data_IF_948135426829
#
_entry.id   IF_948135426829
#
_cell.length_a   1.000
_cell.length_b   1.000
_cell.length_c   1.000
_cell.angle_alpha   90.00
_cell.angle_beta   90.00
_cell.angle_gamma   90.00
#
_symmetry.space_group_name_H-M   'P 1'
#
loop_
_entity.id
_entity.type
_entity.pdbx_description
1 polymer ?
#
# COMPACT_ATOMS: atom_id res chain seq x y z
N UNK A 1 -8.40 -16.81 -8.44
CA UNK A 1 -7.33 -16.71 -7.51
C UNK A 1 -8.22 -15.64 -6.28
N UNK A 2 -8.17 -15.82 -5.37
CA UNK A 2 -8.50 -14.80 -4.57
C UNK A 2 -7.22 -14.59 -3.47
N UNK A 3 -6.47 -13.81 -3.09
CA UNK A 3 -5.36 -13.61 -1.43
C UNK A 3 -6.18 -12.31 -0.75
N UNK A 4 -5.82 -13.12 0.37
CA UNK A 4 -6.40 -12.26 1.31
C UNK A 4 -5.57 -12.40 2.87
N UNK A 5 -5.52 -11.92 3.33
CA UNK A 5 -5.25 -12.37 4.66
C UNK A 5 -5.68 -13.23 5.23
N UNK A 6 -5.12 -13.99 6.19
CA UNK A 6 -5.40 -15.57 6.68
C UNK A 6 -6.45 -15.30 7.74
N UNK A 7 -6.64 -14.13 8.23
CA UNK A 7 -7.56 -14.00 9.54
C UNK A 7 -8.79 -13.29 8.61
N UNK A 8 -8.72 -13.14 7.53
CA UNK A 8 -10.13 -12.76 6.57
C UNK A 8 -10.81 -13.65 6.11
N UNK A 9 -10.12 -15.32 6.17
CA UNK A 9 -11.24 -15.86 5.58
C UNK A 9 -12.39 -16.19 6.62
N UNK A 10 -12.40 -16.43 7.53
CA UNK A 10 -13.00 -16.85 8.65
C UNK A 10 -14.69 -16.19 8.40
N UNK A 11 -13.91 -14.45 7.72
CA UNK A 11 -15.18 -13.57 8.17
C UNK A 11 -16.07 -13.56 6.37
N UNK A 12 -15.20 -14.11 5.01
CA UNK A 12 -15.72 -14.45 4.31
C UNK A 12 -17.53 -14.85 4.08
N UNK A 13 -17.30 -15.83 5.18
CA UNK A 13 -18.93 -16.46 5.20
C UNK A 13 -18.93 -17.37 4.04
N UNK A 14 -18.25 -17.97 3.47
CA UNK A 14 -18.05 -18.37 2.77
C UNK A 14 -18.11 -19.89 3.00
N UNK A 15 -19.14 -20.58 2.32
CA UNK A 15 -18.78 -22.76 1.82
C UNK A 15 -18.12 -22.90 1.27
N UNK A 16 -17.77 -24.36 1.76
CA UNK A 16 -16.34 -25.09 1.26
C UNK A 16 -16.70 -24.78 -0.17
N UNK A 17 -17.64 -25.30 -1.15
CA UNK A 17 -17.65 -25.18 -2.20
C UNK A 17 -16.99 -24.12 -2.64
N UNK A 18 -17.76 -22.76 -2.70
CA UNK A 18 -17.47 -21.26 -2.91
C UNK A 18 -15.95 -21.28 -2.36
N UNK A 19 -15.11 -21.41 -1.47
CA UNK A 19 -13.84 -21.61 -1.21
C UNK A 19 -12.76 -22.32 -2.05
N UNK A 20 -13.04 -23.31 -2.65
CA UNK A 20 -12.76 -24.17 -3.83
C UNK A 20 -12.78 -23.13 -4.87
N UNK A 21 -13.99 -22.83 -5.13
CA UNK A 21 -14.01 -22.28 -6.19
C UNK A 21 -13.52 -20.71 -6.55
N UNK A 22 -13.25 -20.09 -5.59
CA UNK A 22 -12.78 -19.12 -5.69
C UNK A 22 -10.94 -19.23 -5.87
N UNK A 23 -10.58 -20.64 -5.19
CA UNK A 23 -8.92 -20.69 -5.18
C UNK A 23 -8.43 -19.47 -4.20
N UNK A 24 -9.14 -19.79 -2.69
CA UNK A 24 -8.46 -18.71 -1.71
C UNK A 24 -7.15 -18.98 -1.27
N UNK A 25 -6.29 -18.14 -1.80
CA UNK A 25 -4.95 -18.19 -1.14
C UNK A 25 -4.40 -17.06 0.15
N UNK A 26 -4.62 -17.80 1.47
CA UNK A 26 -3.96 -16.99 2.77
C UNK A 26 -2.50 -15.90 2.45
N UNK A 27 -2.65 -14.73 2.92
CA UNK A 27 -1.59 -14.39 2.82
C UNK A 27 -0.91 -14.41 4.29
N UNK A 28 0.18 -13.96 4.56
CA UNK A 28 0.89 -13.98 5.92
C UNK A 28 2.22 -12.99 5.69
N UNK A 29 1.98 -12.30 6.75
CA UNK A 29 2.80 -11.06 6.50
C UNK A 29 4.37 -11.36 6.86
N UNK A 30 5.25 -10.98 5.96
CA UNK A 30 6.68 -11.28 5.84
C UNK A 30 6.73 -12.20 4.81
N UNK A 31 5.31 -13.18 4.40
CA UNK A 31 5.65 -14.17 3.64
C UNK A 31 5.60 -14.34 1.95
N UNK A 32 6.52 -14.80 1.48
CA UNK A 32 5.90 -13.99 -0.25
C UNK A 32 5.13 -15.80 -0.95
N UNK A 33 4.53 -14.72 -1.39
CA UNK A 33 3.35 -15.80 -2.29
C UNK A 33 3.82 -15.91 -3.82
N UNK A 34 3.78 -16.50 -4.65
CA UNK A 34 3.52 -16.80 -5.94
C UNK A 34 1.90 -16.44 -6.20
N UNK A 35 1.95 -15.62 -7.33
CA UNK A 35 0.83 -15.30 -7.89
C UNK A 35 0.99 -15.54 -9.71
N UNK A 36 0.37 -16.49 -10.28
CA UNK A 36 1.16 -16.34 -11.52
C UNK A 36 2.68 -16.48 -11.64
N UNK A 37 2.87 -14.90 -12.48
CA UNK A 37 4.67 -15.04 -12.69
C UNK A 37 5.18 -13.67 -12.00
N UNK A 38 4.25 -13.55 -10.85
CA UNK A 38 4.51 -12.15 -9.96
C UNK A 38 4.72 -12.92 -8.53
N UNK A 39 5.82 -12.46 -7.33
CA UNK A 39 5.57 -12.70 -6.01
C UNK A 39 4.83 -11.34 -5.50
N UNK A 40 4.34 -11.79 -4.13
CA UNK A 40 3.22 -10.93 -3.42
C UNK A 40 4.59 -11.01 -2.06
N UNK A 41 4.96 -9.96 -1.18
CA UNK A 41 4.81 -9.77 -0.45
C UNK A 41 3.77 -8.48 0.56
N UNK A 42 2.84 -9.55 1.37
CA UNK A 42 2.57 -8.56 2.25
C UNK A 42 3.14 -8.01 3.50
N UNK A 43 2.73 -7.19 4.11
CA UNK A 43 3.29 -6.44 4.63
C UNK A 43 2.44 -5.81 5.90
N UNK A 44 2.98 -5.30 6.80
CA UNK A 44 1.19 -4.85 7.54
C UNK A 44 1.47 -3.45 7.52
N UNK A 45 0.09 -2.87 7.25
CA UNK A 45 -1.05 -2.13 7.44
C UNK A 45 -0.76 -0.95 8.33
N UNK A 46 -0.39 0.50 8.50
CA UNK A 46 -1.19 0.99 10.48
C UNK A 46 -2.62 1.67 9.68
N UNK A 47 -3.07 0.73 9.44
CA UNK A 47 -5.10 1.22 9.60
C UNK A 47 -6.02 -0.05 10.12
N UNK A 48 -7.02 0.77 10.77
CA UNK A 48 -7.72 0.08 11.69
C UNK A 48 -8.45 -0.96 10.84
N UNK A 49 -9.14 -2.15 11.49
CA UNK A 49 -9.76 -2.86 11.11
C UNK A 49 -10.70 -3.20 12.50
N UNK A 50 -11.78 -3.98 12.16
CA UNK A 50 -12.84 -4.39 12.67
C UNK A 50 -12.90 -5.05 13.56
N UNK A 51 -11.71 -6.54 13.11
CA UNK A 51 -11.66 -7.13 14.12
C UNK A 51 -10.38 -7.75 14.04
N UNK A 52 -10.48 -8.21 15.76
CA UNK A 52 -9.22 -8.78 16.17
C UNK A 52 -7.87 -9.68 15.59
N UNK A 53 -8.66 -10.24 14.43
CA UNK A 53 -7.90 -11.48 13.78
C UNK A 53 -7.23 -11.15 12.81
N UNK A 54 -7.63 -10.23 11.90
CA UNK A 54 -7.65 -9.32 10.60
C UNK A 54 -6.37 -8.58 10.75
N UNK A 55 -5.71 -8.05 9.58
CA UNK A 55 -4.53 -6.91 9.41
C UNK A 55 -4.49 -6.36 8.35
N UNK A 56 -4.79 -5.27 8.33
CA UNK A 56 -4.27 -4.61 6.79
C UNK A 56 -3.15 -4.60 6.19
N UNK A 57 -2.98 -4.88 5.18
CA UNK A 57 -1.85 -5.26 4.76
C UNK A 57 -1.58 -3.77 3.03
N UNK A 58 -0.44 -3.86 2.91
CA UNK A 58 -0.02 -3.20 1.93
C UNK A 58 1.02 -4.40 1.36
N UNK A 59 1.56 -4.06 0.40
CA UNK A 59 1.95 -5.19 -0.88
C UNK A 59 3.71 -4.82 -1.17
N UNK A 60 4.32 -5.37 -1.36
CA UNK A 60 5.36 -5.50 -2.48
C UNK A 60 5.15 -6.42 -3.25
N UNK A 61 4.88 -5.83 -5.07
CA UNK A 61 4.90 -6.47 -6.08
C UNK A 61 6.13 -6.83 -7.08
N UNK A 62 6.68 -7.85 -7.02
CA UNK A 62 7.58 -8.27 -8.14
C UNK A 62 7.61 -9.01 -9.02
N UNK A 63 8.47 -9.14 -10.64
CA UNK A 63 8.06 -9.94 -11.59
C UNK A 63 9.14 -8.99 -12.46
N UNK A 64 10.14 -10.03 -12.62
CA UNK A 64 11.35 -10.08 -14.02
C UNK A 64 12.31 -8.71 -13.33
N UNK A 65 12.86 -8.80 -12.64
CA UNK A 65 13.59 -7.18 -12.28
C UNK A 65 13.12 -6.08 -11.41
N UNK A 66 10.97 -6.41 -11.65
CA UNK A 66 10.38 -5.09 -11.55
C UNK A 66 9.66 -5.04 -10.36
N UNK A 67 9.95 -3.85 -9.41
CA UNK A 67 8.90 -4.30 -8.27
C UNK A 67 7.92 -2.76 -7.80
N UNK A 68 6.94 -2.77 -7.47
CA UNK A 68 6.20 -1.64 -6.46
C UNK A 68 5.87 -1.61 -5.51
N UNK A 69 5.92 -1.09 -4.88
CA UNK A 69 5.25 -1.00 -3.66
C UNK A 69 3.74 -0.04 -3.46
N UNK A 70 2.48 -1.06 -2.95
CA UNK A 70 1.07 -0.49 -3.07
C UNK A 70 0.78 -0.55 -1.54
N UNK A 71 0.84 0.82 -1.19
CA UNK A 71 0.85 1.18 0.25
C UNK A 71 -0.61 2.19 0.19
N UNK A 72 -1.73 2.07 0.23
CA UNK A 72 -2.87 2.48 0.16
C UNK A 72 -3.83 1.58 1.27
N UNK A 73 -4.75 2.73 2.25
CA UNK A 73 -5.59 2.23 2.95
C UNK A 73 -4.47 1.98 4.25
N UNK A 74 -3.26 3.23 4.85
CA UNK A 74 -2.84 3.41 5.65
C UNK A 74 -2.04 4.12 6.05
N UNK A 75 -1.76 4.89 7.40
CA UNK A 75 -1.25 5.95 8.10
C UNK A 75 0.40 5.29 7.78
N UNK A 76 1.18 6.30 8.75
CA UNK A 76 2.50 6.42 8.63
C UNK A 76 2.81 4.87 8.71
N UNK A 77 4.54 4.12 8.32
CA UNK A 77 4.33 2.63 8.39
C UNK A 77 4.90 2.56 9.61
N UNK A 78 4.68 1.03 10.13
CA UNK A 78 4.78 0.52 11.15
C UNK A 78 6.21 0.17 10.95
N UNK A 79 6.92 0.10 12.01
CA UNK A 79 8.30 -0.43 12.26
C UNK A 79 9.02 -1.38 11.86
N UNK A 80 7.86 -2.66 11.55
CA UNK A 80 8.28 -3.83 10.73
C UNK A 80 8.07 -3.47 9.39
N UNK A 81 7.49 -2.88 8.67
CA UNK A 81 7.01 -2.55 7.59
C UNK A 81 8.38 -1.73 6.46
N UNK A 82 8.41 -0.58 7.55
CA UNK A 82 9.82 0.04 7.71
C UNK A 82 10.99 -0.09 7.42
N UNK A 83 11.41 -1.59 8.20
CA UNK A 83 12.31 -2.23 8.16
C UNK A 83 12.22 -3.55 6.68
N UNK A 84 11.39 -3.69 6.33
CA UNK A 84 11.48 -4.51 5.67
C UNK A 84 12.13 -3.79 4.52
N UNK A 85 11.14 -2.35 4.14
CA UNK A 85 11.42 -1.37 2.74
C UNK A 85 12.45 -0.87 2.74
N UNK A 86 12.95 -0.79 3.58
CA UNK A 86 14.83 -0.15 3.67
C UNK A 86 15.57 -1.20 3.31
N UNK A 87 15.47 -2.71 2.69
CA UNK A 87 15.43 -4.15 2.23
C UNK A 87 15.40 -3.82 0.58
N UNK A 88 14.83 -3.07 0.07
CA UNK A 88 14.27 -2.93 -1.03
C UNK A 88 14.87 -1.99 -1.72
N UNK A 89 14.20 -2.01 -3.43
CA UNK A 89 14.75 -1.33 -4.32
C UNK A 89 13.60 -1.13 -5.50
N UNK A 90 12.90 -0.41 -5.24
CA UNK A 90 11.57 -0.17 -6.15
C UNK A 90 11.38 0.61 -7.19
N UNK A 91 10.78 0.24 -8.08
CA UNK A 91 10.41 1.01 -9.18
C UNK A 91 9.62 2.03 -9.10
N UNK A 92 8.45 1.55 -8.14
CA UNK A 92 7.26 2.78 -7.81
C UNK A 92 6.59 2.08 -6.76
N UNK A 93 6.61 3.53 -6.43
CA UNK A 93 5.67 3.53 -4.41
C UNK A 93 4.25 4.05 -4.86
N UNK A 94 3.47 3.51 -5.06
CA UNK A 94 1.84 3.97 -4.82
C UNK A 94 1.57 4.52 -3.46
N UNK A 95 1.35 5.51 -2.77
CA UNK A 95 1.02 5.78 -1.62
C UNK A 95 -0.55 6.57 -1.47
N UNK A 96 -1.11 6.56 -0.53
CA UNK A 96 -1.99 7.17 0.20
C UNK A 96 -1.92 8.32 0.10
N UNK A 97 -2.40 9.62 0.12
CA UNK A 97 -2.60 11.07 0.51
C UNK A 97 -4.43 11.53 1.29
N UNK A 98 -5.11 10.62 1.66
CA UNK A 98 -6.15 10.58 1.70
C UNK A 98 -6.77 11.57 2.40
N UNK A 99 -5.91 12.77 3.09
CA UNK A 99 -5.95 13.68 4.09
C UNK A 99 -5.67 14.99 3.71
N UNK A 100 -4.96 15.14 2.46
CA UNK A 100 -4.60 16.38 1.64
C UNK A 100 -3.31 17.03 2.68
N UNK A 101 -3.82 18.55 2.54
CA UNK A 101 -3.28 19.54 3.51
C UNK A 101 -3.98 20.13 4.18
N UNK A 102 -4.78 19.47 5.06
CA UNK A 102 -5.46 19.34 6.21
C UNK A 102 -4.32 19.35 7.27
N UNK A 103 -4.06 20.30 8.44
CA UNK A 103 -3.09 20.06 9.44
C UNK A 103 -3.48 19.10 10.21
N UNK A 104 -4.74 19.40 10.86
CA UNK A 104 -5.24 18.36 11.93
C UNK A 104 -6.50 17.21 11.23
N UNK A 105 -6.95 16.18 11.10
CA UNK A 105 -7.96 15.59 11.27
C UNK A 105 -8.02 14.11 11.84
N UNK A 106 -9.28 13.95 12.55
CA UNK A 106 -9.03 12.83 13.41
C UNK A 106 -8.88 11.25 12.32
N UNK A 107 -8.40 11.49 10.75
CA UNK A 107 -8.39 10.43 10.11
C UNK A 107 -7.10 9.96 10.18
N UNK A 108 -5.89 10.78 10.59
CA UNK A 108 -4.08 10.66 10.47
C UNK A 108 -4.03 9.85 11.55
N UNK A 109 -4.66 8.81 12.27
CA UNK A 109 -4.73 7.95 12.94
C UNK A 109 -4.45 6.55 12.07
N UNK A 110 -5.29 6.33 10.86
CA UNK A 110 -5.26 5.72 9.70
C UNK A 110 -5.20 6.02 8.60
N UNK A 111 -4.86 6.85 8.20
CA UNK A 111 -4.57 7.76 6.58
C UNK A 111 -3.51 8.77 6.97
N UNK A 112 -2.87 9.14 6.09
CA UNK A 112 -1.82 9.92 5.73
C UNK A 112 -2.16 11.45 4.91
N UNK A 113 -1.64 12.46 5.72
CA UNK A 113 -1.91 14.05 5.06
C UNK A 113 -0.84 13.83 4.11
N UNK A 114 -0.50 14.60 3.32
CA UNK A 114 0.11 15.25 2.32
C UNK A 114 1.68 15.51 3.17
N UNK A 115 1.29 16.38 4.37
CA UNK A 115 2.77 16.54 4.64
C UNK A 115 3.26 15.34 5.21
N UNK A 116 3.15 14.13 5.57
CA UNK A 116 3.32 13.05 6.40
C UNK A 116 3.83 12.23 5.02
N UNK A 117 3.19 12.17 3.72
CA UNK A 117 3.59 11.34 2.67
C UNK A 117 5.13 12.45 2.45
N UNK A 118 4.97 13.41 2.30
CA UNK A 118 6.21 14.56 1.92
C UNK A 118 7.50 13.96 2.65
N UNK A 119 7.15 13.66 4.20
CA UNK A 119 8.66 13.49 4.95
C UNK A 119 8.43 12.23 4.93
N UNK A 120 7.37 11.04 4.33
CA UNK A 120 7.78 9.58 3.72
C UNK A 120 8.77 9.46 2.94
N UNK A 121 8.09 10.51 1.88
CA UNK A 121 8.79 10.39 0.57
C UNK A 121 10.81 10.88 0.40
N UNK A 122 10.59 11.67 1.24
CA UNK A 122 11.86 12.10 1.81
C UNK A 122 13.28 11.04 2.09
N UNK A 123 11.98 10.61 3.55
CA UNK A 123 12.86 9.63 4.40
C UNK A 123 12.91 8.12 3.20
N UNK A 124 12.38 8.10 2.25
CA UNK A 124 12.50 6.89 1.34
C UNK A 124 13.70 7.19 0.43
N UNK A 125 13.90 8.20 0.07
CA UNK A 125 14.82 8.74 -1.04
C UNK A 125 16.37 8.62 -0.26
N UNK A 126 16.39 9.15 0.87
CA UNK A 126 17.29 9.19 1.42
C UNK A 126 17.64 7.58 2.27
N UNK A 127 17.11 7.03 2.56
CA UNK A 127 17.16 5.55 2.58
C UNK A 127 17.79 4.65 1.09
N UNK A 128 17.65 5.30 -0.11
CA UNK A 128 17.64 4.82 -1.31
C UNK A 128 16.70 3.54 -1.80
N UNK A 129 15.39 3.66 -1.04
CA UNK A 129 14.63 2.18 -0.92
C UNK A 129 13.68 2.90 -2.84
N UNK A 130 13.81 3.75 -2.87
CA UNK A 130 13.29 4.05 -4.68
C UNK A 130 14.27 4.19 -5.24
N UNK A 131 14.62 3.51 -6.52
CA UNK A 131 15.20 3.31 -7.36
C UNK A 131 16.01 5.15 -8.18
N UNK A 132 16.80 5.14 -8.72
CA UNK A 132 16.68 6.40 -9.26
C UNK A 132 15.92 7.11 -10.15
N UNK A 133 15.64 6.10 -10.94
CA UNK A 133 14.27 6.31 -11.95
C UNK A 133 13.07 6.26 -11.14
N UNK A 134 12.91 5.82 -10.23
CA UNK A 134 11.98 5.21 -9.62
C UNK A 134 11.00 6.82 -9.00
N UNK A 135 9.56 6.17 -9.39
CA UNK A 135 8.74 7.37 -9.41
C UNK A 135 7.46 6.97 -7.98
N UNK A 136 7.16 7.93 -7.05
CA UNK A 136 6.02 7.68 -6.18
C UNK A 136 4.65 8.59 -7.06
N UNK A 137 3.63 7.46 -6.78
CA UNK A 137 2.70 7.72 -7.01
C UNK A 137 1.08 8.28 -5.97
N UNK A 138 0.41 9.41 -5.93
CA UNK A 138 -0.45 9.27 -5.06
C UNK A 138 -1.68 9.11 -5.58
N UNK A 139 -2.03 8.32 -4.37
CA UNK A 139 -3.53 7.38 -4.54
C UNK A 139 -4.49 7.31 -3.53
N UNK A 140 -5.88 6.51 -3.08
CA UNK A 140 -6.61 6.62 -2.32
C UNK A 140 -6.85 8.34 -1.91
N UNK A 141 -6.74 8.91 -2.17
CA UNK A 141 -7.04 10.66 -2.22
C UNK A 141 -8.88 11.00 -2.01
N UNK A 142 -9.26 11.53 -0.70
CA UNK A 142 -10.54 12.09 -0.66
C UNK A 142 -10.65 12.97 -1.32
N UNK A 143 -11.22 13.38 -2.56
CA UNK A 143 -11.67 14.38 -3.16
C UNK A 143 -12.19 15.73 -2.30
N UNK A 144 -12.78 15.54 -1.31
CA UNK A 144 -13.28 16.59 -0.40
C UNK A 144 -12.32 16.97 0.58
N UNK A 145 -11.09 16.68 1.05
CA UNK A 145 -10.16 17.04 1.21
C UNK A 145 -8.62 17.81 0.52
N UNK A 146 -9.07 17.53 -0.42
CA UNK A 146 -7.72 17.80 -1.53
C UNK A 146 -8.14 19.02 -1.93
N UNK A 147 -7.53 20.51 -2.19
CA UNK A 147 -7.63 21.70 -2.75
C UNK A 147 -7.26 21.54 -4.10
N UNK A 148 -8.43 21.77 -5.21
CA UNK A 148 -7.64 21.85 -6.67
C UNK A 148 -6.78 22.81 -7.31
N UNK A 149 -6.06 23.68 -6.40
CA UNK A 149 -4.98 24.18 -6.67
C UNK A 149 -3.14 23.17 -5.82
N UNK A 150 -3.66 22.12 -5.11
CA UNK A 150 -2.99 21.42 -4.24
C UNK A 150 -2.04 21.19 -4.91
N UNK A 151 -0.54 21.29 -5.08
CA UNK A 151 1.11 20.56 -5.56
C UNK A 151 1.03 19.52 -4.85
N UNK A 152 1.91 18.79 -5.52
CA UNK A 152 1.96 17.27 -4.98
C UNK A 152 3.90 17.13 -5.28
N UNK A 153 4.63 18.71 -5.52
CA UNK A 153 5.76 18.31 -5.84
C UNK A 153 6.02 16.96 -6.88
N UNK A 154 6.97 16.63 -6.82
CA UNK A 154 7.72 15.32 -7.42
C UNK A 154 6.44 14.00 -7.58
N UNK A 155 6.11 14.03 -6.82
CA UNK A 155 4.63 12.99 -6.58
C UNK A 155 4.08 13.12 -8.04
N UNK A 156 3.40 12.10 -8.26
CA UNK A 156 2.04 11.45 -9.59
C UNK A 156 0.80 12.23 -8.97
N UNK A 157 0.07 12.54 -8.56
CA UNK A 157 -1.58 12.18 -8.46
C UNK A 157 -1.74 11.35 -9.32
N UNK A 158 -2.53 10.38 -8.98
CA UNK A 158 -3.43 8.87 -9.58
C UNK A 158 -4.91 9.67 -10.12
N UNK A 159 -5.17 9.29 -11.18
CA UNK A 159 -6.56 9.35 -12.09
C UNK A 159 -6.91 8.43 -12.90
N UNK A 160 -8.72 8.25 -12.22
CA UNK A 160 -9.02 7.11 -12.97
C UNK A 160 -8.58 6.56 -14.48
N UNK A 161 -8.29 5.48 -14.48
CA UNK A 161 -8.20 5.29 -16.04
C UNK A 161 -6.48 5.14 -16.06
N UNK A 162 -6.04 5.85 -14.98
CA UNK A 162 -4.11 5.77 -15.67
C UNK A 162 -3.75 4.76 -15.49
N UNK A 163 -2.58 4.44 -16.70
CA UNK A 163 -1.89 3.77 -17.19
C UNK A 163 -0.35 3.87 -16.35
N UNK A 164 0.43 2.80 -15.84
CA UNK A 164 2.09 3.18 -15.32
C UNK A 164 2.77 2.01 -15.81
N UNK A 165 3.80 2.17 -16.62
CA UNK A 165 4.61 0.94 -17.03
C UNK A 165 5.76 1.33 -16.26
N UNK A 166 6.03 0.31 -15.49
CA UNK A 166 7.51 -0.41 -15.05
C UNK A 166 8.72 -0.79 -15.75
#
# INVERSE_FOLDING_TARGET
>A
FFYCHEGTIPWLKLTQEEQERMNIHPLKIGKRVKAGDMTILPLGANHEVSRTQETALHYIFSREGKSFFYGCDGAWFLAQTWSVLQKQKLDVMILEATVGNMRANYRIASHNTLAMVELLVASIEECGILKEDGRVVLSHMARELHSPEEEYGNMIAAYDGMKLEI
#
